data_IF_714215226690
#
_entry.id   IF_714215226690
#
_cell.length_a   1.000
_cell.length_b   1.000
_cell.length_c   1.000
_cell.angle_alpha   90.00
_cell.angle_beta   90.00
_cell.angle_gamma   90.00
#
_symmetry.space_group_name_H-M   'P 1'
#
loop_
_entity.id
_entity.type
_entity.pdbx_description
1 polymer ?
#
# COMPACT_ATOMS: atom_id res chain seq x y z
N UNK A 1 -10.98 -9.72 0.39
CA UNK A 1 -10.08 -10.22 0.28
C UNK A 1 -9.35 -9.63 -1.20
N UNK A 2 -9.50 -8.19 -1.38
CA UNK A 2 -8.36 -7.61 -2.03
C UNK A 2 -7.21 -6.77 -1.41
N UNK A 3 -7.06 -6.36 -0.55
CA UNK A 3 -5.82 -6.04 0.02
C UNK A 3 -4.99 -6.66 -0.15
N UNK A 4 -4.70 -7.94 -0.48
CA UNK A 4 -3.43 -8.78 0.00
C UNK A 4 -2.83 -8.83 -1.60
N UNK A 5 -4.04 -8.84 -2.53
CA UNK A 5 -3.71 -8.68 -4.13
C UNK A 5 -2.94 -7.31 -4.17
N UNK A 6 -2.78 -6.06 -3.47
CA UNK A 6 -2.35 -5.15 -3.27
C UNK A 6 -1.53 -4.98 -3.31
N UNK A 7 -1.37 -5.42 -1.82
CA UNK A 7 0.03 -5.62 -1.00
C UNK A 7 1.16 -6.38 -1.98
N UNK A 8 0.56 -7.58 -2.48
CA UNK A 8 1.53 -8.20 -3.25
C UNK A 8 2.21 -7.41 -4.70
N UNK A 9 1.18 -6.98 -5.34
CA UNK A 9 1.27 -5.99 -5.92
C UNK A 9 2.38 -4.52 -5.72
N UNK A 10 2.61 -4.32 -4.58
CA UNK A 10 3.73 -3.25 -4.13
C UNK A 10 5.12 -3.90 -4.44
N UNK A 11 4.57 -4.90 -3.27
CA UNK A 11 5.81 -5.83 -2.79
C UNK A 11 6.52 -5.75 -4.20
N UNK A 12 6.08 -6.60 -5.70
CA UNK A 12 6.29 -6.84 -6.23
C UNK A 12 7.18 -5.53 -7.09
N UNK A 13 6.53 -4.42 -7.39
CA UNK A 13 6.74 -3.37 -7.75
C UNK A 13 8.14 -2.59 -7.00
N UNK A 14 8.37 -3.29 -5.96
CA UNK A 14 9.69 -2.36 -5.20
C UNK A 14 10.96 -3.84 -5.03
N UNK A 15 10.43 -4.58 -5.37
CA UNK A 15 10.96 -5.95 -5.58
C UNK A 15 12.04 -6.44 -4.29
N UNK A 16 11.00 -6.01 -2.96
CA UNK A 16 11.22 -6.69 -1.50
C UNK A 16 9.70 -6.76 -0.95
N UNK A 17 9.91 -7.45 0.25
CA UNK A 17 8.84 -7.99 0.99
C UNK A 17 8.53 -6.50 1.42
N UNK A 18 7.20 -6.54 1.44
CA UNK A 18 6.54 -5.23 2.78
C UNK A 18 6.10 -5.71 4.20
N UNK A 19 6.59 -5.18 5.13
CA UNK A 19 5.47 -5.03 6.36
C UNK A 19 4.57 -4.64 6.55
N UNK A 20 3.54 -5.18 6.62
CA UNK A 20 2.44 -4.84 6.69
C UNK A 20 1.33 -5.19 7.89
N UNK A 21 0.74 -4.58 8.68
CA UNK A 21 0.05 -4.87 10.12
C UNK A 21 -1.21 -5.21 9.61
N UNK A 22 -1.88 -6.08 9.91
CA UNK A 22 -3.26 -6.49 9.35
C UNK A 22 -4.40 -5.70 10.64
N UNK A 23 -4.21 -5.50 11.61
CA UNK A 23 -4.97 -4.49 12.82
C UNK A 23 -5.18 -3.18 12.31
N UNK A 24 -4.12 -2.68 12.51
CA UNK A 24 -3.88 -1.16 11.79
C UNK A 24 -4.14 -0.96 10.80
N UNK A 25 -4.22 -1.97 9.69
CA UNK A 25 -3.62 -1.50 8.18
C UNK A 25 -2.85 -0.73 7.52
N UNK A 26 -1.44 -0.98 8.11
CA UNK A 26 -0.55 0.16 7.75
C UNK A 26 0.59 -0.95 7.63
N UNK A 27 1.45 -0.04 6.40
CA UNK A 27 2.87 -0.45 6.27
C UNK A 27 4.11 -0.08 7.49
N UNK A 28 4.57 -0.60 8.39
CA UNK A 28 5.44 -0.39 9.03
C UNK A 28 7.02 -0.18 8.35
N UNK A 29 7.96 0.95 8.46
CA UNK A 29 9.28 1.41 8.29
C UNK A 29 9.30 1.37 6.75
N UNK A 30 8.21 1.42 5.90
CA UNK A 30 8.52 1.71 4.32
C UNK A 30 8.19 2.74 4.19
N UNK A 31 8.23 3.82 3.73
CA UNK A 31 7.78 5.17 3.40
C UNK A 31 7.40 4.64 1.91
N UNK A 32 7.94 4.51 0.92
CA UNK A 32 8.31 4.06 -0.49
C UNK A 32 6.72 3.18 -0.80
N UNK A 33 6.57 2.27 0.15
CA UNK A 33 5.52 1.24 0.01
C UNK A 33 4.36 2.33 0.61
N UNK A 34 4.05 2.49 1.73
CA UNK A 34 2.76 3.91 2.04
C UNK A 34 2.29 4.66 1.05
N UNK A 35 3.39 5.30 0.45
CA UNK A 35 2.86 6.40 -0.88
C UNK A 35 2.16 5.04 -1.82
N UNK A 36 1.97 4.24 -1.97
CA UNK A 36 1.60 3.38 -2.78
C UNK A 36 0.60 2.88 -2.55
N UNK A 37 0.18 2.68 -0.81
CA UNK A 37 -0.48 2.12 -0.40
C UNK A 37 -1.92 3.45 -0.21
N UNK A 38 -1.62 4.53 0.45
CA UNK A 38 -2.53 5.36 0.25
C UNK A 38 -1.96 6.71 -0.75
N UNK A 39 -2.41 6.57 -2.21
CA UNK A 39 -2.12 7.49 -3.12
C UNK A 39 -2.99 8.50 -3.32
N UNK A 40 -2.82 9.79 -3.27
CA UNK A 40 -4.03 10.91 -3.10
C UNK A 40 -4.56 10.54 -4.40
N UNK A 41 -5.73 10.39 -4.15
CA UNK A 41 -6.95 10.38 -5.51
C UNK A 41 -6.70 11.84 -6.33
N UNK A 42 -7.24 11.46 -7.23
CA UNK A 42 -6.74 12.79 -8.34
C UNK A 42 -8.34 13.28 -8.72
N UNK A 43 -8.06 14.69 -8.29
CA UNK A 43 -9.43 15.61 -8.20
C UNK A 43 -9.58 15.69 -9.89
N UNK A 44 -11.20 15.31 -9.22
CA UNK A 44 -12.21 15.61 -8.34
C UNK A 44 -12.76 14.36 -7.53
N UNK A 45 -12.62 13.51 -7.95
CA UNK A 45 -12.41 12.48 -7.37
C UNK A 45 -12.08 11.40 -6.04
N UNK A 46 -12.24 12.87 -5.69
CA UNK A 46 -12.48 12.50 -4.04
C UNK A 46 -13.73 12.03 -2.75
N UNK A 47 -13.32 11.03 -2.88
CA UNK A 47 -14.53 10.49 -1.91
C UNK A 47 -14.70 10.41 -0.39
#
# INVERSE_FOLDING_TARGET
TATICHLSGIAERLGRPIHWDPVEERILDDPAAERWYDRPRRTPYVL
#
